data_IF_534284387746
#
_entry.id   IF_534284387746
#
_cell.length_a   1.000
_cell.length_b   1.000
_cell.length_c   1.000
_cell.angle_alpha   90.00
_cell.angle_beta   90.00
_cell.angle_gamma   90.00
#
_symmetry.space_group_name_H-M   'P 1'
#
loop_
_entity.id
_entity.type
_entity.pdbx_description
1 polymer ?
#
# COMPACT_ATOMS: atom_id res chain seq x y z
N UNK A 1 14.91 4.41 -54.77
CA UNK A 1 16.64 4.64 -54.56
C UNK A 1 17.05 5.08 -52.95
N UNK A 2 18.01 4.00 -52.22
CA UNK A 2 18.94 4.54 -51.35
C UNK A 2 18.63 5.40 -50.33
N UNK A 3 17.46 5.34 -49.38
CA UNK A 3 17.52 6.75 -48.25
C UNK A 3 17.92 5.93 -47.01
N UNK A 4 18.35 4.44 -47.00
CA UNK A 4 18.94 4.06 -45.79
C UNK A 4 20.55 3.81 -45.61
N UNK A 5 21.01 4.71 -45.08
CA UNK A 5 22.54 4.78 -44.90
C UNK A 5 22.40 4.01 -43.49
N UNK A 6 23.19 2.67 -43.53
CA UNK A 6 23.65 1.89 -42.17
C UNK A 6 25.07 2.69 -41.69
N UNK A 7 24.05 3.18 -40.35
CA UNK A 7 25.07 4.01 -39.43
C UNK A 7 25.43 3.13 -38.19
N UNK A 8 26.33 2.82 -38.41
CA UNK A 8 28.07 1.88 -37.65
C UNK A 8 27.19 1.72 -35.80
N UNK A 9 26.75 3.23 -35.50
CA UNK A 9 27.08 3.24 -34.29
C UNK A 9 25.37 4.48 -33.61
N UNK A 10 25.21 4.21 -32.62
CA UNK A 10 23.70 5.55 -32.32
C UNK A 10 24.60 6.71 -32.03
N UNK A 11 24.47 7.74 -32.17
CA UNK A 11 25.08 8.84 -31.73
C UNK A 11 24.88 9.02 -29.95
N UNK A 12 25.98 9.51 -29.23
CA UNK A 12 25.99 9.36 -27.79
C UNK A 12 24.97 10.60 -27.16
N UNK A 13 24.69 11.48 -27.94
CA UNK A 13 23.61 12.52 -27.60
C UNK A 13 22.71 11.44 -27.52
N UNK A 14 21.95 11.00 -28.65
CA UNK A 14 20.78 10.51 -29.05
C UNK A 14 20.99 9.06 -27.64
N UNK A 15 21.74 8.60 -27.54
CA UNK A 15 21.74 7.59 -26.14
C UNK A 15 21.31 8.45 -24.59
N UNK A 16 22.14 9.38 -24.28
CA UNK A 16 21.81 10.35 -23.34
C UNK A 16 20.22 11.06 -23.33
N UNK A 17 20.02 11.59 -23.92
CA UNK A 17 18.76 12.35 -24.59
C UNK A 17 17.57 10.82 -24.09
N UNK A 18 17.75 9.40 -24.58
CA UNK A 18 17.05 8.45 -24.44
C UNK A 18 17.04 7.97 -23.05
N UNK A 19 17.91 8.20 -22.46
CA UNK A 19 18.13 7.90 -21.01
C UNK A 19 17.89 8.77 -19.70
N UNK A 20 18.07 9.82 -19.94
CA UNK A 20 16.86 11.19 -19.47
C UNK A 20 15.72 11.14 -19.65
N UNK A 21 14.78 10.38 -20.40
CA UNK A 21 13.55 10.76 -20.94
C UNK A 21 13.16 9.44 -20.72
N UNK A 22 13.89 8.41 -20.33
CA UNK A 22 13.24 7.22 -20.23
C UNK A 22 12.35 6.90 -21.73
N UNK A 23 13.40 7.13 -22.65
CA UNK A 23 12.54 6.69 -23.84
C UNK A 23 13.50 6.02 -25.25
N UNK A 24 12.72 4.64 -24.95
CA UNK A 24 13.85 3.54 -25.41
C UNK A 24 14.35 3.97 -27.02
N UNK A 25 15.43 3.24 -26.98
CA UNK A 25 16.18 3.29 -28.66
C UNK A 25 16.47 1.75 -28.77
N UNK A 26 15.44 1.19 -29.88
CA UNK A 26 15.16 -0.19 -30.42
C UNK A 26 16.17 0.07 -31.70
N UNK A 27 16.93 -0.99 -32.11
CA UNK A 27 18.26 -0.81 -32.88
C UNK A 27 18.09 -2.26 -33.78
N UNK A 28 17.78 -2.23 -35.07
CA UNK A 28 17.22 -3.16 -35.98
C UNK A 28 18.03 -3.61 -36.76
N UNK A 29 18.22 -5.10 -37.10
CA UNK A 29 19.14 -5.10 -37.77
C UNK A 29 18.41 -5.07 -39.36
N UNK A 30 19.46 -4.83 -40.26
CA UNK A 30 18.50 -3.91 -41.49
C UNK A 30 18.17 -5.42 -42.40
N UNK A 31 17.96 -6.74 -42.00
CA UNK A 31 17.44 -7.99 -42.34
C UNK A 31 15.93 -8.06 -42.26
N UNK A 32 15.76 -7.60 -41.10
CA UNK A 32 14.20 -7.29 -40.82
C UNK A 32 13.57 -6.80 -41.63
N UNK A 33 12.47 -7.10 -42.08
CA UNK A 33 11.31 -6.02 -42.86
C UNK A 33 11.00 -5.13 -42.01
N UNK A 34 10.53 -3.91 -41.77
CA UNK A 34 10.19 -3.18 -40.77
C UNK A 34 8.72 -3.11 -40.76
N UNK A 35 8.10 -3.81 -41.83
CA UNK A 35 6.80 -4.12 -41.65
C UNK A 35 6.27 -5.48 -40.58
N UNK A 36 7.39 -6.08 -40.63
CA UNK A 36 6.78 -7.32 -40.19
C UNK A 36 7.14 -7.01 -38.05
N UNK A 37 7.93 -5.87 -37.71
CA UNK A 37 8.32 -5.51 -37.00
C UNK A 37 7.41 -4.39 -36.11
N UNK A 38 6.58 -3.94 -36.96
CA UNK A 38 5.39 -3.27 -37.12
C UNK A 38 4.20 -3.75 -36.65
N UNK A 39 4.30 -4.95 -37.33
CA UNK A 39 2.64 -5.88 -37.14
C UNK A 39 3.17 -6.79 -35.89
N UNK A 40 3.79 -7.12 -35.61
CA UNK A 40 4.66 -7.67 -34.07
C UNK A 40 4.49 -6.61 -32.58
N UNK A 41 5.11 -5.18 -32.99
CA UNK A 41 4.43 -4.02 -32.01
C UNK A 41 3.24 -4.13 -31.83
N UNK A 42 2.63 -3.79 -32.92
CA UNK A 42 0.98 -3.78 -32.74
C UNK A 42 0.21 -4.65 -32.43
N UNK A 43 0.69 -5.78 -32.45
CA UNK A 43 0.41 -6.78 -31.52
C UNK A 43 0.25 -7.23 -30.12
N UNK A 44 1.36 -6.47 -30.07
CA UNK A 44 1.76 -6.27 -28.72
C UNK A 44 1.47 -5.53 -28.11
N UNK A 45 1.17 -4.40 -28.89
CA UNK A 45 0.00 -2.85 -28.39
C UNK A 45 -1.44 -3.43 -28.08
N UNK A 46 -1.66 -4.39 -29.06
CA UNK A 46 -3.23 -4.96 -29.29
C UNK A 46 -3.62 -5.53 -27.71
N UNK A 47 -2.76 -6.72 -27.74
CA UNK A 47 -3.21 -7.68 -26.65
C UNK A 47 -2.85 -7.00 -25.24
N UNK A 48 -1.79 -6.34 -25.04
CA UNK A 48 -1.78 -5.49 -23.85
C UNK A 48 -2.75 -4.69 -23.55
N UNK A 49 -3.72 -3.89 -24.28
CA UNK A 49 -4.94 -3.39 -24.31
C UNK A 49 -6.47 -4.54 -24.17
N UNK A 50 -6.23 -5.53 -24.79
CA UNK A 50 -7.30 -6.34 -24.27
C UNK A 50 -7.01 -7.31 -22.92
N UNK A 51 -5.71 -7.23 -22.48
CA UNK A 51 -5.26 -7.99 -21.17
C UNK A 51 -5.92 -6.54 -19.83
N UNK A 52 -5.60 -5.39 -20.62
CA UNK A 52 -6.01 -4.50 -19.69
C UNK A 52 -7.50 -4.62 -19.32
N UNK A 53 -8.24 -4.54 -20.31
CA UNK A 53 -9.86 -4.64 -20.15
C UNK A 53 -10.09 -5.46 -19.57
N UNK A 54 -9.75 -6.82 -19.78
CA UNK A 54 -10.01 -7.90 -19.06
C UNK A 54 -9.49 -7.95 -17.49
N UNK A 55 -8.38 -7.18 -17.23
CA UNK A 55 -8.05 -7.42 -15.53
C UNK A 55 -8.64 -5.98 -15.37
N UNK A 56 -9.69 -5.25 -15.62
CA UNK A 56 -10.51 -4.34 -15.44
C UNK A 56 -11.54 -4.82 -15.12
N UNK A 57 -12.22 -5.73 -15.98
CA UNK A 57 -13.65 -6.51 -15.94
C UNK A 57 -13.61 -7.27 -14.57
N UNK A 58 -12.18 -8.46 -14.44
CA UNK A 58 -11.98 -9.13 -13.32
C UNK A 58 -12.00 -8.55 -12.11
N UNK A 59 -10.94 -7.93 -11.82
CA UNK A 59 -11.05 -6.85 -10.55
C UNK A 59 -11.99 -5.98 -10.00
N UNK A 60 -12.67 -5.81 -11.27
CA UNK A 60 -14.50 -5.10 -10.85
C UNK A 60 -15.12 -5.83 -10.17
N UNK A 61 -15.15 -7.09 -11.11
CA UNK A 61 -16.42 -8.26 -10.47
C UNK A 61 -15.76 -8.79 -9.31
N UNK A 62 -15.10 -8.83 -8.78
CA UNK A 62 -14.01 -9.29 -7.54
C UNK A 62 -14.23 -8.29 -6.30
N UNK A 63 -14.52 -7.20 -6.82
CA UNK A 63 -14.13 -5.76 -6.06
C UNK A 63 -15.69 -5.76 -5.51
N UNK A 64 -16.38 -5.70 -6.32
CA UNK A 64 -18.09 -5.28 -6.09
C UNK A 64 -18.71 -6.56 -5.85
N UNK A 65 -18.22 -7.83 -5.97
CA UNK A 65 -19.12 -9.18 -5.24
C UNK A 65 -19.87 -9.48 -6.44
N UNK A 66 -19.91 -9.04 -7.79
CA UNK A 66 -19.94 -10.00 -9.02
C UNK A 66 -20.09 -11.10 -9.46
N UNK A 67 -20.99 -11.87 -9.63
CA UNK A 67 -20.63 -13.30 -10.43
C UNK A 67 -19.76 -13.49 -11.58
N UNK A 68 -18.37 -13.58 -11.28
CA UNK A 68 -17.54 -13.46 -12.55
C UNK A 68 -17.58 -15.25 -13.01
N UNK A 69 -17.55 -15.11 -14.33
CA UNK A 69 -17.51 -16.39 -14.81
C UNK A 69 -16.14 -16.62 -15.01
N UNK A 70 -15.85 -17.51 -14.50
CA UNK A 70 -14.81 -18.53 -14.47
C UNK A 70 -14.07 -18.90 -15.37
N UNK A 71 -15.53 -19.82 -15.91
CA UNK A 71 -14.98 -20.74 -17.04
C UNK A 71 -14.80 -19.69 -18.21
N UNK A 72 -15.40 -18.36 -18.72
CA UNK A 72 -15.19 -17.75 -19.10
C UNK A 72 -13.94 -17.11 -19.83
N UNK A 73 -13.14 -16.81 -18.21
CA UNK A 73 -12.12 -16.07 -17.94
C UNK A 73 -10.68 -17.12 -17.55
N UNK A 74 -10.98 -18.50 -17.25
CA UNK A 74 -10.16 -19.57 -16.97
C UNK A 74 -9.01 -19.32 -18.33
N UNK A 75 -9.10 -20.13 -19.22
CA UNK A 75 -8.03 -19.99 -20.38
C UNK A 75 -7.84 -18.52 -20.76
N UNK A 76 -7.61 -17.48 -20.87
CA UNK A 76 -6.89 -16.22 -20.77
C UNK A 76 -5.85 -15.88 -19.26
N UNK A 77 -7.05 -16.36 -17.74
CA UNK A 77 -5.75 -16.19 -16.78
C UNK A 77 -4.66 -17.32 -17.04
N UNK A 78 -5.05 -18.81 -17.89
CA UNK A 78 -3.50 -19.86 -17.84
C UNK A 78 -2.68 -18.88 -19.01
N UNK A 79 -3.47 -18.20 -19.98
CA UNK A 79 -2.83 -17.76 -21.18
C UNK A 79 -1.50 -16.68 -20.55
N UNK A 80 -2.50 -15.78 -19.18
CA UNK A 80 -1.49 -14.55 -18.78
C UNK A 80 -0.72 -15.39 -17.58
N UNK A 81 -0.43 -16.55 -17.88
CA UNK A 81 -0.07 -17.31 -16.81
C UNK A 81 -0.34 -17.22 -15.29
N UNK A 82 -1.04 -16.83 -15.03
CA UNK A 82 -2.09 -16.84 -13.99
C UNK A 82 -3.04 -18.19 -13.05
N UNK A 83 -2.50 -18.74 -12.59
CA UNK A 83 -3.18 -19.86 -11.31
C UNK A 83 -4.18 -19.52 -11.03
N UNK A 84 -5.76 -19.72 -11.33
CA UNK A 84 -7.01 -18.98 -10.31
C UNK A 84 -7.20 -19.81 -9.78
N UNK A 85 -6.65 -21.47 -9.49
CA UNK A 85 -6.85 -22.61 -8.32
C UNK A 85 -5.76 -22.73 -7.08
N UNK A 86 -4.51 -21.47 -7.46
CA UNK A 86 -3.52 -21.34 -6.38
C UNK A 86 -3.70 -20.29 -5.37
N UNK A 87 -3.10 -20.08 -4.53
CA UNK A 87 -3.04 -19.35 -3.68
C UNK A 87 -2.82 -17.58 -4.02
N UNK A 88 -3.82 -17.15 -3.75
CA UNK A 88 -3.93 -15.59 -4.33
C UNK A 88 -3.94 -15.07 -3.28
N UNK A 89 -3.55 -13.36 -3.28
CA UNK A 89 -3.83 -12.31 -2.99
C UNK A 89 -3.94 -10.85 -3.26
N UNK A 90 -4.50 -10.08 -2.85
CA UNK A 90 -4.99 -8.69 -3.30
C UNK A 90 -4.02 -7.41 -2.71
N UNK A 91 -3.59 -6.58 -3.52
CA UNK A 91 -3.38 -5.27 -2.68
C UNK A 91 -3.93 -4.30 -3.31
N UNK A 92 -3.52 -3.17 -2.84
CA UNK A 92 -4.45 -1.61 -3.07
C UNK A 92 -2.77 -0.93 -2.71
N UNK A 93 -2.32 -0.01 -3.85
CA UNK A 93 -1.50 0.89 -3.55
C UNK A 93 -2.65 2.06 -3.84
N UNK A 94 -2.54 3.32 -2.66
CA UNK A 94 -3.04 4.43 -2.70
C UNK A 94 -1.96 5.54 -3.15
N UNK A 95 -2.44 6.35 -4.19
CA UNK A 95 -1.78 7.37 -4.29
C UNK A 95 -1.98 8.50 -3.72
N UNK A 96 -1.14 8.67 -2.62
CA UNK A 96 -1.66 9.97 -2.27
C UNK A 96 -0.71 11.38 -2.34
N UNK A 97 -1.49 12.35 -2.31
CA UNK A 97 -1.13 14.14 -2.94
C UNK A 97 -1.79 15.18 -2.16
N UNK A 98 -1.27 16.07 -1.23
CA UNK A 98 -1.66 16.97 -1.14
C UNK A 98 -1.88 18.26 -1.90
N UNK A 99 -1.50 17.97 -2.92
CA UNK A 99 -2.27 18.55 -4.30
C UNK A 99 -2.61 17.99 -5.38
N UNK A 100 -3.37 18.31 -6.32
CA UNK A 100 -4.13 17.79 -7.25
C UNK A 100 -3.25 17.27 -8.20
N UNK A 101 -3.33 15.52 -7.82
CA UNK A 101 -2.16 15.19 -9.09
C UNK A 101 -2.79 15.20 -10.47
N UNK A 102 -2.18 16.26 -11.22
CA UNK A 102 -2.09 15.95 -12.82
C UNK A 102 -1.06 15.88 -13.61
N UNK A 103 -1.57 14.95 -14.18
CA UNK A 103 -0.42 13.81 -15.58
C UNK A 103 0.23 12.88 -14.73
N UNK A 104 -0.66 11.96 -13.66
CA UNK A 104 0.52 11.08 -13.17
C UNK A 104 -0.05 9.66 -14.09
N UNK A 105 1.33 9.44 -14.33
CA UNK A 105 1.16 8.38 -15.38
C UNK A 105 1.02 7.01 -14.70
N UNK A 106 -0.40 6.76 -14.27
CA UNK A 106 -0.63 4.96 -13.84
C UNK A 106 -0.40 4.21 -14.74
N UNK A 107 -0.46 4.50 -16.20
CA UNK A 107 -0.20 3.36 -17.04
C UNK A 107 1.25 2.68 -16.85
N UNK A 108 2.30 3.70 -16.72
CA UNK A 108 3.56 3.63 -16.96
C UNK A 108 3.84 2.82 -15.11
N UNK A 109 3.36 3.20 -14.51
CA UNK A 109 3.32 2.73 -13.01
C UNK A 109 2.74 0.71 -12.90
N UNK A 110 1.72 0.56 -13.77
CA UNK A 110 1.53 -0.55 -13.64
C UNK A 110 2.06 -1.12 -14.43
N UNK A 111 2.65 -0.78 -15.39
CA UNK A 111 3.90 -1.20 -16.32
C UNK A 111 5.22 -1.92 -15.73
N UNK A 112 5.64 -0.79 -14.55
CA UNK A 112 7.03 -1.23 -13.52
C UNK A 112 6.60 -2.13 -13.05
N UNK A 113 5.17 -3.02 -12.46
CA UNK A 113 4.85 -3.12 -11.35
C UNK A 113 4.77 -4.56 -12.48
N UNK A 114 3.76 -4.81 -13.45
CA UNK A 114 4.17 -5.92 -14.60
C UNK A 114 5.86 -7.09 -14.42
N UNK A 115 6.23 -5.68 -14.82
CA UNK A 115 7.80 -6.41 -15.12
C UNK A 115 8.60 -6.32 -13.61
N UNK A 116 8.68 -6.02 -12.95
CA UNK A 116 8.59 -6.46 -11.49
C UNK A 116 8.55 -8.07 -11.32
N UNK A 117 7.16 -7.91 -11.00
CA UNK A 117 6.47 -9.79 -10.88
C UNK A 117 7.50 -10.64 -12.09
N UNK A 118 6.88 -10.35 -13.36
CA UNK A 118 7.49 -11.00 -14.57
C UNK A 118 9.04 -11.26 -14.26
N UNK A 119 10.02 -10.48 -13.39
CA UNK A 119 11.56 -10.70 -13.74
C UNK A 119 11.72 -11.64 -12.88
N UNK A 120 10.36 -12.05 -11.41
CA UNK A 120 10.85 -12.79 -10.28
C UNK A 120 9.80 -14.45 -10.23
N UNK A 121 9.31 -14.29 -11.81
CA UNK A 121 7.74 -15.95 -12.27
C UNK A 121 6.98 -14.97 -11.44
N UNK A 122 6.30 -14.06 -11.13
CA UNK A 122 5.11 -13.93 -10.68
C UNK A 122 4.45 -13.76 -11.49
N UNK A 123 2.98 -14.04 -10.86
CA UNK A 123 1.51 -13.67 -12.09
C UNK A 123 0.83 -12.56 -11.51
N UNK A 124 0.63 -11.85 -12.45
CA UNK A 124 0.06 -10.30 -11.46
C UNK A 124 -1.25 -9.87 -12.57
N UNK A 125 -2.39 -9.32 -12.21
CA UNK A 125 -3.42 -8.92 -12.71
C UNK A 125 -3.67 -7.19 -12.25
N UNK A 126 -3.51 -6.51 -12.96
CA UNK A 126 -3.79 -4.97 -12.43
C UNK A 126 -4.90 -4.34 -12.72
N UNK A 127 -5.67 -3.30 -11.85
CA UNK A 127 -6.29 -2.61 -12.90
C UNK A 127 -6.52 -1.07 -12.08
N UNK A 128 -6.99 -0.17 -12.73
CA UNK A 128 -7.16 1.45 -11.87
C UNK A 128 -8.49 1.57 -11.43
N UNK A 129 -8.45 1.96 -10.16
CA UNK A 129 -9.65 1.72 -9.50
C UNK A 129 -9.36 3.44 -8.54
N UNK A 130 -10.33 4.02 -9.26
CA UNK A 130 -10.08 5.72 -9.18
C UNK A 130 -8.82 6.49 -8.90
N UNK A 131 -8.10 6.88 -7.49
CA UNK A 131 -6.93 7.20 -7.57
C UNK A 131 -6.10 6.13 -7.11
N UNK A 132 -6.07 4.58 -7.00
CA UNK A 132 -5.67 4.04 -6.68
C UNK A 132 -5.15 2.43 -7.70
N UNK A 133 -4.14 1.70 -7.70
CA UNK A 133 -3.82 0.72 -8.24
C UNK A 133 -4.17 -0.37 -7.54
N UNK A 134 -4.99 -1.15 -7.77
CA UNK A 134 -5.34 -2.20 -7.18
C UNK A 134 -4.98 -3.58 -8.32
N UNK A 135 -4.07 -4.92 -6.93
CA UNK A 135 -3.75 -6.02 -7.98
C UNK A 135 -4.19 -6.87 -7.36
N UNK A 136 -4.24 -8.37 -8.09
CA UNK A 136 -4.30 -9.83 -7.59
C UNK A 136 -3.20 -10.12 -7.98
N UNK A 137 -2.66 -11.86 -6.87
CA UNK A 137 -1.02 -11.71 -7.67
C UNK A 137 -1.43 -13.29 -7.12
N UNK A 138 -0.41 -14.33 -7.26
CA UNK A 138 0.07 -15.93 -7.41
C UNK A 138 0.54 -15.79 -5.84
N UNK A 139 0.75 -16.07 -4.83
CA UNK A 139 2.02 -16.51 -3.81
C UNK A 139 2.95 -17.30 -4.18
N UNK A 140 4.00 -17.13 -4.05
CA UNK A 140 5.12 -18.12 -4.47
C UNK A 140 5.19 -18.97 -3.09
N UNK A 141 5.63 -20.29 -3.32
CA UNK A 141 5.33 -21.60 -2.34
C UNK A 141 6.21 -21.05 -1.29
N UNK A 142 6.74 -20.17 -0.77
CA UNK A 142 7.33 -19.83 0.34
C UNK A 142 7.15 -18.18 0.48
N UNK A 143 6.14 -18.18 1.70
CA UNK A 143 6.36 -16.62 2.22
C UNK A 143 6.97 -15.72 2.04
N UNK A 144 7.93 -15.89 2.95
CA UNK A 144 9.40 -14.92 2.58
C UNK A 144 9.78 -14.32 1.05
N UNK A 145 9.93 -15.43 0.50
CA UNK A 145 10.01 -15.05 -1.25
C UNK A 145 8.46 -14.21 -1.65
N UNK A 146 7.45 -14.52 -0.94
CA UNK A 146 6.44 -13.44 -1.75
C UNK A 146 6.73 -12.12 -0.85
N UNK A 147 7.02 -12.24 -0.11
CA UNK A 147 7.12 -10.62 0.99
C UNK A 147 8.61 -10.14 0.42
N UNK A 148 9.22 -10.66 -0.20
CA UNK A 148 10.72 -10.38 -0.88
C UNK A 148 10.36 -9.72 -2.16
N UNK A 149 9.58 -10.23 -3.13
CA UNK A 149 8.95 -9.91 -4.56
C UNK A 149 8.11 -8.60 -4.20
N UNK A 150 6.77 -8.33 -3.09
CA UNK A 150 6.47 -7.14 -2.77
C UNK A 150 7.12 -6.39 -2.44
N UNK A 151 8.26 -6.04 -1.63
CA UNK A 151 9.32 -5.10 -1.23
C UNK A 151 9.97 -4.71 -2.30
N UNK A 152 10.70 -5.03 -2.79
CA UNK A 152 11.45 -5.12 -3.40
C UNK A 152 10.43 -4.39 -5.27
N UNK A 153 9.29 -4.98 -5.37
CA UNK A 153 8.21 -4.28 -6.39
C UNK A 153 8.32 -2.62 -5.58
N UNK A 154 7.45 -3.17 -4.85
CA UNK A 154 7.21 -1.10 -4.11
C UNK A 154 8.49 -0.70 -3.68
N UNK A 155 9.82 -0.42 -3.50
CA UNK A 155 11.29 0.19 -3.54
C UNK A 155 11.05 0.64 -4.95
N UNK A 156 11.09 -0.23 -5.78
CA UNK A 156 11.59 0.32 -6.90
C UNK A 156 10.39 1.24 -7.84
N UNK A 157 9.14 0.83 -7.68
CA UNK A 157 8.38 1.80 -7.54
C UNK A 157 8.27 3.39 -7.02
N UNK A 158 8.76 3.37 -5.76
CA UNK A 158 8.78 3.99 -4.94
C UNK A 158 10.34 4.96 -5.31
N UNK A 159 11.49 4.49 -5.57
CA UNK A 159 12.15 5.61 -6.59
C UNK A 159 12.11 6.11 -7.39
N UNK A 160 11.33 5.00 -8.63
CA UNK A 160 10.73 5.98 -9.21
C UNK A 160 9.41 7.33 -9.36
N UNK A 161 8.98 7.18 -8.94
CA UNK A 161 7.80 7.87 -8.08
C UNK A 161 8.73 9.32 -6.89
N UNK A 162 9.57 9.02 -6.66
CA UNK A 162 9.79 10.40 -5.89
C UNK A 162 10.73 10.80 -6.51
N UNK A 163 11.14 10.12 -7.60
CA UNK A 163 12.50 10.98 -8.37
C UNK A 163 11.69 11.47 -9.26
N UNK A 164 10.20 11.38 -9.69
CA UNK A 164 9.48 12.24 -10.77
C UNK A 164 8.66 12.80 -10.27
N UNK A 165 7.94 13.08 -8.91
CA UNK A 165 6.99 13.45 -8.29
C UNK A 165 7.34 13.95 -7.09
N UNK A 166 7.29 15.39 -6.87
CA UNK A 166 7.76 15.80 -5.59
C UNK A 166 6.92 15.59 -4.41
N UNK A 167 5.57 15.35 -4.34
CA UNK A 167 4.61 15.88 -3.81
C UNK A 167 3.30 14.16 -3.45
N UNK A 168 4.15 13.38 -4.35
CA UNK A 168 3.23 11.87 -4.15
C UNK A 168 3.66 11.11 -2.90
N UNK A 169 2.93 10.56 -2.41
CA UNK A 169 3.22 9.35 -1.66
C UNK A 169 2.39 7.75 -1.90
N UNK A 170 3.38 6.99 -2.00
CA UNK A 170 2.36 5.53 -1.92
C UNK A 170 2.46 5.42 -0.62
N UNK A 171 1.05 4.21 -0.98
CA UNK A 171 0.80 3.19 0.58
C UNK A 171 0.31 1.99 -0.34
N UNK A 172 1.15 1.26 0.06
CA UNK A 172 0.31 -0.47 0.14
C UNK A 172 -0.23 -1.20 0.34
N UNK A 173 -1.03 -1.67 0.58
CA UNK A 173 -1.99 -3.10 1.48
C UNK A 173 -2.09 -4.01 1.04
N UNK A 174 -1.81 -5.15 1.65
CA UNK A 174 -2.11 -6.37 1.29
C UNK A 174 -2.77 -7.27 1.93
N UNK A 175 -3.86 -8.21 1.85
CA UNK A 175 -4.68 -8.73 2.02
C UNK A 175 -3.85 -10.27 2.04
N UNK A 176 -4.47 -10.95 3.00
CA UNK A 176 -4.65 -12.30 3.16
C UNK A 176 -4.54 -12.95 1.92
N UNK A 177 -4.03 -14.21 2.14
CA UNK A 177 -3.63 -15.55 1.14
C UNK A 177 -5.08 -15.85 1.57
N UNK A 178 -5.72 -16.78 0.50
CA UNK A 178 -6.79 -17.37 0.14
C UNK A 178 -6.78 -18.20 -0.96
N UNK A 179 -6.87 -19.48 -1.32
CA UNK A 179 -7.27 -20.62 -2.38
C UNK A 179 -8.32 -20.03 -3.30
N UNK A 180 -7.83 -20.35 -4.40
CA UNK A 180 -8.72 -19.82 -5.47
C UNK A 180 -9.06 -18.16 -5.49
N UNK A 181 -10.23 -18.32 -6.28
CA UNK A 181 -10.63 -16.79 -6.51
C UNK A 181 -11.95 -15.94 -5.76
N UNK A 182 -12.35 -16.97 -5.28
CA UNK A 182 -13.90 -16.88 -4.78
C UNK A 182 -13.76 -15.99 -3.69
N UNK A 183 -12.54 -15.95 -2.71
CA UNK A 183 -12.41 -14.82 -1.70
C UNK A 183 -11.34 -14.02 -1.48
N UNK A 184 -11.46 -13.48 -3.16
CA UNK A 184 -10.37 -12.72 -3.31
C UNK A 184 -11.02 -11.24 -2.88
N UNK A 185 -12.30 -11.29 -2.89
CA UNK A 185 -12.98 -9.55 -2.44
C UNK A 185 -12.72 -9.53 -1.10
N UNK A 186 -12.36 -10.36 -0.26
CA UNK A 186 -12.39 -10.55 1.86
C UNK A 186 -10.58 -10.15 1.48
N UNK A 187 -10.00 -10.56 0.18
CA UNK A 187 -8.63 -10.14 0.32
C UNK A 187 -8.23 -8.87 -0.07
N UNK A 188 -9.30 -8.25 -1.12
CA UNK A 188 -9.05 -6.63 -1.48
C UNK A 188 -9.65 -5.91 -0.43
N UNK A 189 -11.11 -6.41 0.59
CA UNK A 189 -11.30 -5.20 1.94
C UNK A 189 -10.40 -5.04 2.69
N UNK A 190 -8.95 -6.47 2.67
CA UNK A 190 -8.09 -6.40 4.11
C UNK A 190 -7.55 -5.51 3.47
N UNK A 191 -6.83 -5.86 2.15
CA UNK A 191 -5.86 -4.44 1.21
C UNK A 191 -6.31 -3.32 1.73
N UNK A 192 -7.55 -2.88 1.53
CA UNK A 192 -8.33 -1.89 1.70
C UNK A 192 -8.07 -0.97 3.02
N UNK A 193 -8.63 -1.65 3.58
CA UNK A 193 -8.59 -1.50 5.35
C UNK A 193 -7.29 -1.29 5.74
N UNK A 194 -5.91 -2.21 5.29
CA UNK A 194 -4.68 -1.76 5.48
C UNK A 194 -4.03 0.03 4.91
N UNK A 195 -4.50 0.32 4.11
CA UNK A 195 -4.71 1.85 3.62
C UNK A 195 -5.31 2.73 4.42
N UNK A 196 -6.42 2.35 4.75
CA UNK A 196 -6.91 3.44 5.26
C UNK A 196 -6.82 3.39 6.76
N UNK A 197 -6.51 2.36 7.45
CA UNK A 197 -5.77 2.25 8.94
C UNK A 197 -4.57 3.10 9.01
N UNK A 198 -3.64 2.85 7.62
CA UNK A 198 -1.84 3.26 8.13
C UNK A 198 -1.98 4.99 7.85
N UNK A 199 -2.99 5.18 7.08
CA UNK A 199 -3.52 6.73 6.98
C UNK A 199 -3.44 7.19 8.53
N UNK A 200 -5.20 7.24 9.06
CA UNK A 200 -5.73 7.47 10.13
C UNK A 200 -4.89 7.41 11.13
N UNK A 201 -3.78 6.26 11.57
CA UNK A 201 -3.24 5.82 12.75
C UNK A 201 -1.93 6.75 12.54
N UNK A 202 -1.60 7.16 11.35
CA UNK A 202 -0.30 7.47 11.21
C UNK A 202 0.81 6.53 11.22
N UNK A 203 0.86 5.26 10.87
CA UNK A 203 2.04 4.38 10.79
C UNK A 203 3.21 4.39 10.22
N UNK A 204 4.29 4.33 10.19
CA UNK A 204 5.18 4.79 10.07
C UNK A 204 5.36 3.09 9.24
N UNK A 205 6.15 3.12 7.89
CA UNK A 205 6.03 2.49 6.74
C UNK A 205 5.36 2.67 5.34
N UNK A 206 5.51 1.81 4.47
CA UNK A 206 4.52 2.13 3.27
C UNK A 206 4.08 0.85 2.64
N UNK A 207 4.42 -0.11 3.23
CA UNK A 207 3.40 -1.31 2.97
C UNK A 207 3.20 -2.09 4.01
N UNK A 208 1.69 -2.78 4.17
CA UNK A 208 0.91 -2.62 5.15
C UNK A 208 0.54 -4.40 4.77
N UNK A 209 0.75 -5.47 5.79
CA UNK A 209 0.24 -6.59 5.75
C UNK A 209 -0.71 -6.58 6.28
N UNK A 210 -2.10 -7.04 6.22
CA UNK A 210 -3.15 -7.11 6.65
C UNK A 210 -2.90 -8.52 8.60
N UNK A 211 -2.24 -9.27 8.19
CA UNK A 211 -1.82 -9.81 9.43
C UNK A 211 -0.75 -9.21 10.69
N UNK A 212 0.15 -8.15 10.15
CA UNK A 212 0.80 -7.63 10.57
C UNK A 212 -0.11 -6.18 11.54
N UNK A 213 -1.29 -6.08 10.57
CA UNK A 213 -1.96 -4.78 12.07
C UNK A 213 -2.49 -5.19 12.79
N UNK A 214 -2.39 -6.37 13.25
CA UNK A 214 -2.95 -7.34 14.34
C UNK A 214 -4.25 -6.80 15.35
N UNK A 215 -3.94 -5.70 16.32
CA UNK A 215 -5.23 -5.35 17.25
C UNK A 215 -5.27 -4.07 16.75
N UNK A 216 -5.29 -3.90 15.64
CA UNK A 216 -6.03 -2.64 14.85
C UNK A 216 -6.47 -3.00 13.96
N UNK A 217 -6.63 -3.96 13.41
CA UNK A 217 -7.65 -4.89 12.56
C UNK A 217 -8.77 -5.16 13.39
N UNK A 218 -8.58 -5.78 14.66
CA UNK A 218 -9.35 -6.10 15.82
C UNK A 218 -10.67 -5.04 16.20
N UNK A 219 -9.89 -4.15 16.31
CA UNK A 219 -10.70 -2.64 16.90
C UNK A 219 -11.35 -2.14 15.79
N UNK A 220 -10.69 -1.92 14.45
CA UNK A 220 -11.42 -1.69 13.21
C UNK A 220 -12.62 -2.42 12.74
N UNK A 221 -12.69 -3.19 12.79
CA UNK A 221 -13.78 -4.20 12.88
C UNK A 221 -14.61 -4.86 13.48
N UNK A 222 -14.77 -3.75 15.12
CA UNK A 222 -15.59 -4.31 16.22
C UNK A 222 -17.11 -3.51 15.46
N UNK A 223 -18.00 -4.20 15.89
CA UNK A 223 -19.41 -3.90 14.56
C UNK A 223 -19.84 -2.73 15.74
N UNK A 224 -20.16 -2.73 17.25
CA UNK A 224 -20.61 -2.01 17.90
C UNK A 224 -19.82 -0.71 18.02
N UNK A 225 -19.56 0.36 17.42
CA UNK A 225 -19.34 1.55 17.51
C UNK A 225 -19.52 2.39 18.77
N UNK A 226 -20.79 2.16 19.37
CA UNK A 226 -21.21 3.03 20.23
C UNK A 226 -20.22 2.13 21.53
N UNK A 227 -20.69 0.79 21.76
CA UNK A 227 -19.30 -0.17 22.64
C UNK A 227 -18.03 0.86 22.75
N UNK A 228 -17.20 0.73 21.57
CA UNK A 228 -15.92 1.87 21.13
C UNK A 228 -15.85 3.35 22.18
N UNK A 229 -16.88 3.88 21.66
CA UNK A 229 -17.40 5.87 21.97
C UNK A 229 -17.33 5.21 23.28
N UNK A 230 -17.99 4.37 24.34
CA UNK A 230 -18.34 4.60 25.42
C UNK A 230 -17.31 4.33 26.65
N UNK A 231 -16.42 3.39 25.61
CA UNK A 231 -15.39 2.65 26.25
C UNK A 231 -13.99 3.94 26.28
N UNK A 232 -13.55 4.82 25.21
CA UNK A 232 -12.79 5.75 24.84
C UNK A 232 -13.44 6.96 25.66
N UNK A 233 -14.69 7.31 26.20
CA UNK A 233 -14.98 8.17 26.75
C UNK A 233 -15.00 8.00 27.75
N UNK A 234 -15.11 6.56 28.89
CA UNK A 234 -15.03 6.09 30.13
C UNK A 234 -13.45 6.37 30.36
N UNK A 235 -12.41 5.41 29.26
CA UNK A 235 -11.38 5.75 29.99
C UNK A 235 -10.26 7.13 29.37
N UNK A 236 -10.45 7.65 28.61
CA UNK A 236 -9.85 8.68 27.82
C UNK A 236 -10.75 10.59 28.05
N UNK A 237 -11.65 10.18 28.61
CA UNK A 237 -12.54 11.30 28.16
C UNK A 237 -11.85 12.54 29.20
N UNK A 238 -11.95 12.41 30.46
CA UNK A 238 -11.41 12.79 31.67
C UNK A 238 -9.71 14.02 31.34
N UNK A 239 -9.01 13.34 30.53
CA UNK A 239 -8.05 13.27 30.24
C UNK A 239 -8.10 14.43 28.43
N UNK A 240 -8.92 14.15 27.77
CA UNK A 240 -9.48 14.62 26.59
C UNK A 240 -9.96 16.22 26.82
N UNK A 241 -10.48 15.98 27.63
CA UNK A 241 -11.78 17.36 28.24
C UNK A 241 -10.77 18.53 29.33
N UNK A 242 -9.69 17.47 29.68
CA UNK A 242 -8.57 18.36 30.38
C UNK A 242 -7.93 19.11 29.72
N UNK A 243 -7.28 18.64 28.42
CA UNK A 243 -6.80 18.86 27.49
C UNK A 243 -7.45 20.05 26.84
N UNK A 244 -8.70 19.70 26.45
CA UNK A 244 -9.42 21.23 25.62
C UNK A 244 -9.46 22.37 26.90
N UNK A 245 -9.88 21.87 27.80
CA UNK A 245 -10.59 23.34 28.92
C UNK A 245 -8.49 24.20 28.84
N UNK A 246 -7.45 23.08 29.36
CA UNK A 246 -6.36 23.81 30.00
C UNK A 246 -5.21 24.11 28.59
N UNK A 247 -5.41 23.70 27.19
CA UNK A 247 -4.65 23.49 26.00
C UNK A 247 -3.35 23.24 26.70
N UNK A 248 -3.52 22.11 26.99
CA UNK A 248 -2.48 21.13 27.35
C UNK A 248 -2.10 19.78 26.54
N UNK A 249 -1.16 18.82 26.34
CA UNK A 249 -1.21 17.67 25.94
C UNK A 249 -0.95 16.28 26.23
N UNK A 250 -1.92 16.42 27.11
CA UNK A 250 -1.51 15.45 28.46
C UNK A 250 -1.57 14.07 27.51
N UNK A 251 -3.01 13.75 26.49
CA UNK A 251 -2.88 12.80 26.00
C UNK A 251 -1.93 12.48 24.84
N UNK A 252 -1.07 13.06 23.98
CA UNK A 252 -0.27 12.59 23.29
C UNK A 252 0.74 12.85 24.26
N UNK A 253 1.26 12.82 25.48
CA UNK A 253 2.24 12.26 26.12
C UNK A 253 2.04 11.24 26.77
N UNK A 254 0.78 11.28 27.30
CA UNK A 254 0.44 9.56 27.74
C UNK A 254 0.40 8.27 26.28
N UNK A 255 0.12 9.20 25.20
CA UNK A 255 0.70 7.86 24.20
C UNK A 255 1.97 7.95 24.04
N UNK A 256 2.38 8.69 23.60
CA UNK A 256 4.40 8.80 24.15
C UNK A 256 4.74 7.88 25.00
N UNK A 257 4.33 8.11 26.16
CA UNK A 257 5.50 7.51 27.21
C UNK A 257 4.74 5.96 27.19
N UNK A 258 3.28 5.84 27.11
CA UNK A 258 2.68 3.97 27.14
C UNK A 258 3.64 3.34 25.52
N UNK A 259 3.72 3.71 24.33
CA UNK A 259 4.23 3.29 23.09
C UNK A 259 5.94 2.83 23.28
N UNK A 260 6.27 3.81 24.44
CA UNK A 260 7.72 3.98 24.24
C UNK A 260 7.93 3.08 26.32
N UNK A 261 7.34 1.71 26.27
CA UNK A 261 7.43 1.36 27.47
C UNK A 261 7.90 1.70 28.75
N UNK A 262 6.91 2.98 28.82
CA UNK A 262 6.70 4.17 30.08
C UNK A 262 8.35 4.43 29.85
N UNK A 263 9.14 4.92 28.99
CA UNK A 263 10.14 5.39 29.40
C UNK A 263 10.07 6.89 29.25
N UNK A 264 10.07 7.58 30.88
CA UNK A 264 10.32 8.93 30.60
C UNK A 264 11.64 9.78 29.27
N UNK A 265 12.14 8.95 29.30
CA UNK A 265 13.27 9.90 28.33
C UNK A 265 12.68 9.73 27.11
N UNK A 266 12.84 8.13 26.65
CA UNK A 266 12.26 8.20 25.00
C UNK A 266 11.23 9.19 24.89
N UNK A 267 10.24 8.81 25.53
CA UNK A 267 8.96 9.66 25.49
C UNK A 267 9.40 11.37 25.56
N UNK A 268 10.14 11.31 25.85
CA UNK A 268 10.40 13.09 26.05
C UNK A 268 11.05 13.36 24.31
N UNK A 269 12.59 12.62 24.17
CA UNK A 269 12.89 12.88 23.12
C UNK A 269 11.85 12.47 21.76
N UNK A 270 10.79 11.48 21.83
CA UNK A 270 9.90 11.70 20.83
C UNK A 270 9.13 12.79 20.70
N UNK A 271 8.76 13.46 22.59
CA UNK A 271 7.82 15.03 22.31
C UNK A 271 8.48 15.82 22.10
N UNK A 272 10.33 15.95 22.34
CA UNK A 272 10.77 17.35 21.80
C UNK A 272 10.62 17.98 23.09
N UNK A 273 10.65 17.35 24.34
CA UNK A 273 10.49 18.32 25.58
C UNK A 273 11.14 17.60 26.52
N UNK A 274 11.38 18.10 27.31
CA UNK A 274 12.22 18.05 28.75
C UNK A 274 11.63 17.13 30.03
N UNK A 275 12.66 15.73 30.19
CA UNK A 275 11.77 14.81 30.93
C UNK A 275 11.22 15.41 31.66
N UNK A 276 11.41 15.81 32.69
CA UNK A 276 10.82 16.59 34.11
C UNK A 276 9.37 17.23 33.36
N UNK A 277 9.19 17.80 32.60
CA UNK A 277 7.70 17.70 31.50
C UNK A 277 6.93 16.65 31.41
N UNK A 278 7.35 15.63 30.77
CA UNK A 278 6.85 14.49 30.91
C UNK A 278 6.42 13.74 32.17
N UNK A 279 7.15 13.80 33.10
CA UNK A 279 7.21 13.05 34.00
C UNK A 279 5.97 13.93 35.58
N UNK A 280 5.93 15.14 34.97
CA UNK A 280 5.09 16.16 35.37
C UNK A 280 3.51 16.31 34.60
N UNK A 281 3.73 15.74 33.90
CA UNK A 281 2.60 15.33 32.95
C UNK A 281 1.96 13.78 33.55
N UNK A 282 2.63 12.81 33.01
CA UNK A 282 1.95 11.46 33.54
C UNK A 282 1.57 11.60 35.08
N UNK A 283 2.33 12.28 35.92
CA UNK A 283 1.64 12.67 37.42
C UNK A 283 0.38 13.30 37.23
N UNK A 284 -0.08 14.24 36.27
CA UNK A 284 -1.26 15.24 36.07
C UNK A 284 -2.28 13.78 35.72
N UNK A 285 -1.72 13.13 34.92
CA UNK A 285 -2.65 12.27 34.22
C UNK A 285 -3.23 11.18 35.39
N UNK A 286 -2.26 10.74 36.24
CA UNK A 286 -2.77 9.69 37.17
C UNK A 286 -3.09 10.51 38.24
N UNK A 287 -3.11 11.70 38.77
CA UNK A 287 -4.08 12.46 39.57
C UNK A 287 -5.58 12.78 39.11
N UNK A 288 -6.02 13.18 37.42
CA UNK A 288 -7.42 13.29 36.90
C UNK A 288 -7.57 11.60 36.81
N UNK A 289 -7.30 10.31 36.21
CA UNK A 289 -7.95 9.46 36.58
C UNK A 289 -7.81 8.61 38.09
N UNK A 290 -6.64 8.86 38.65
CA UNK A 290 -6.89 8.04 39.73
C UNK A 290 -6.66 6.81 39.42
N UNK A 291 -5.58 6.51 38.35
CA UNK A 291 -4.90 4.96 37.90
C UNK A 291 -3.43 5.15 38.27
N UNK A 292 -3.18 3.91 38.30
CA UNK A 292 -1.75 3.86 38.43
C UNK A 292 -0.93 3.17 37.46
N UNK A 293 -0.16 3.84 36.47
CA UNK A 293 0.27 3.02 34.93
C UNK A 293 1.77 2.18 35.41
N UNK A 294 1.65 1.90 36.55
CA UNK A 294 3.24 0.64 37.07
C UNK A 294 2.16 -0.57 37.02
N UNK A 295 0.58 -0.61 37.21
CA UNK A 295 -0.13 -1.65 36.98
C UNK A 295 0.16 -2.05 35.20
N UNK A 296 0.07 -3.29 35.17
CA UNK A 296 0.39 -3.71 33.91
C UNK A 296 -1.25 -3.73 33.07
N UNK A 297 -2.35 -3.82 33.86
CA UNK A 297 -3.87 -4.09 33.79
C UNK A 297 -4.06 -2.16 32.73
N UNK A 298 -3.88 -1.81 33.99
CA UNK A 298 -4.39 0.05 33.20
C UNK A 298 -3.33 0.40 32.82
N UNK A 299 -2.06 -0.36 32.36
CA UNK A 299 -1.59 0.20 30.88
C UNK A 299 -2.10 -0.29 29.72
N UNK A 300 -2.78 -1.60 29.79
CA UNK A 300 -3.08 -2.51 28.36
C UNK A 300 -4.26 -1.84 28.30
N UNK A 301 -5.07 -1.36 29.40
CA UNK A 301 -6.78 -0.62 29.33
C UNK A 301 -6.85 0.86 28.30
N UNK A 302 -5.58 1.96 28.46
CA UNK A 302 -4.73 2.61 28.33
C UNK A 302 -4.93 2.59 26.86
N UNK A 303 -4.02 1.86 26.59
CA UNK A 303 -3.41 1.84 25.20
C UNK A 303 -4.59 1.23 24.21
N UNK A 304 -5.53 0.35 24.53
CA UNK A 304 -6.31 -0.08 24.02
C UNK A 304 -7.18 1.05 23.91
N UNK A 305 -7.78 1.67 24.85
CA UNK A 305 -7.93 2.90 24.31
C UNK A 305 -8.10 4.06 23.49
N UNK A 306 -6.48 3.84 23.51
CA UNK A 306 -5.85 4.94 22.41
C UNK A 306 -6.03 4.63 20.88
N UNK A 307 -5.68 3.10 21.00
CA UNK A 307 -6.16 2.32 19.70
C UNK A 307 -7.20 2.81 18.79
N UNK A 308 -8.30 2.43 19.86
CA UNK A 308 -9.64 2.23 19.67
C UNK A 308 -10.27 4.42 19.28
N UNK A 309 -9.29 4.81 19.75
CA UNK A 309 -9.52 6.32 19.81
C UNK A 309 -8.61 6.66 18.31
N UNK A 310 -8.14 6.05 17.35
CA UNK A 310 -7.36 5.80 16.30
C UNK A 310 -8.52 5.51 15.39
N UNK A 311 -8.91 4.09 15.59
CA UNK A 311 -9.69 3.36 14.50
C UNK A 311 -10.81 3.88 14.25
N UNK A 312 -11.67 4.36 15.06
CA UNK A 312 -12.74 5.01 15.33
C UNK A 312 -13.27 5.87 14.25
#
# INVERSE_FOLDING_TARGET
SDVYKRQASIDSTIISYSNLNDFPIFVISGEIPLVDIFEEIGHAIAYNKDSDVLSDDILSGIIFGKDINIEAFSIKFEEAGYDINGNNRMFMINIHSDNKIENFDYDFIMNKLRDSFAQNNGSLILSRYANNIVGCFNCLENADDTHGLINQSYEALSEYVQGRYTDIKLVMGIGREYNGISHLQKSFTEASRCVILSEKIQLNGSVFWYEEMGIYNLFSEFGDKKLIQDFVDSTLGIIIDYDKENNTNLLQTLKAYLWNNNSLLHASEQLFTHRNTVKYRIQRITELTGRNFDDAMTRLEFMNALICLEVR
#
